data_IF_068793915674
#
_entry.id   IF_068793915674
#
_cell.length_a   1.000
_cell.length_b   1.000
_cell.length_c   1.000
_cell.angle_alpha   90.00
_cell.angle_beta   90.00
_cell.angle_gamma   90.00
#
_symmetry.space_group_name_H-M   'P 1'
#
loop_
_entity.id
_entity.type
_entity.pdbx_description
1 polymer ?
#
# COMPACT_ATOMS: atom_id res chain seq x y z
N UNK A 1 0.10 27.02 -59.91
CA UNK A 1 0.44 27.43 -57.92
C UNK A 1 -0.55 26.13 -57.43
N UNK A 2 0.20 25.23 -57.44
CA UNK A 2 -0.72 24.14 -56.82
C UNK A 2 0.11 22.77 -55.78
N UNK A 3 0.55 23.69 -54.68
CA UNK A 3 1.49 23.30 -53.95
C UNK A 3 0.65 23.23 -52.43
N UNK A 4 -0.45 24.28 -52.48
CA UNK A 4 -0.45 24.79 -50.89
C UNK A 4 -1.77 23.95 -50.56
N UNK A 5 -2.33 22.46 -50.89
CA UNK A 5 -4.02 21.58 -50.30
C UNK A 5 -3.00 20.58 -49.88
N UNK A 6 -1.89 19.89 -49.96
CA UNK A 6 -1.53 19.05 -49.41
C UNK A 6 -1.08 19.06 -48.00
N UNK A 7 -0.14 20.17 -47.87
CA UNK A 7 0.51 20.47 -46.22
C UNK A 7 -0.69 20.73 -45.52
N UNK A 8 -1.42 21.51 -45.91
CA UNK A 8 -3.09 21.77 -45.61
C UNK A 8 -4.11 20.52 -44.93
N UNK A 9 -4.10 19.93 -45.42
CA UNK A 9 -4.50 18.25 -45.31
C UNK A 9 -3.71 17.80 -44.01
N UNK A 10 -2.76 17.41 -44.18
CA UNK A 10 -1.70 16.61 -43.20
C UNK A 10 -1.83 17.57 -42.16
N UNK A 11 -2.02 18.61 -41.53
CA UNK A 11 -2.04 19.43 -40.58
C UNK A 11 -3.50 19.20 -39.73
N UNK A 12 -4.58 19.33 -40.67
CA UNK A 12 -5.65 18.58 -39.79
C UNK A 12 -5.69 17.13 -39.66
N UNK A 13 -5.11 16.20 -40.43
CA UNK A 13 -5.34 15.45 -39.80
C UNK A 13 -3.96 14.62 -38.42
N UNK A 14 -2.81 15.78 -38.21
CA UNK A 14 -2.14 15.93 -37.24
C UNK A 14 -3.01 16.12 -36.10
N UNK A 15 -4.19 16.93 -36.13
CA UNK A 15 -4.95 18.02 -35.02
C UNK A 15 -5.53 16.99 -34.51
N UNK A 16 -6.34 16.09 -35.34
CA UNK A 16 -7.38 14.88 -34.98
C UNK A 16 -6.69 13.92 -34.37
N UNK A 17 -5.28 13.40 -34.02
CA UNK A 17 -4.53 12.72 -33.03
C UNK A 17 -4.39 13.32 -31.51
N UNK A 18 -4.48 14.49 -31.35
CA UNK A 18 -4.20 15.40 -29.88
C UNK A 18 -5.21 15.40 -29.03
N UNK A 19 -6.53 14.43 -29.46
CA UNK A 19 -8.01 14.94 -28.55
C UNK A 19 -8.10 13.73 -28.00
N UNK A 20 -6.77 13.03 -27.23
CA UNK A 20 -7.13 11.88 -26.24
C UNK A 20 -7.56 12.45 -24.59
N UNK A 21 -9.15 12.41 -24.83
CA UNK A 21 -9.38 13.33 -23.47
C UNK A 21 -9.19 11.60 -22.72
N UNK A 22 -7.90 12.46 -21.29
CA UNK A 22 -8.02 11.57 -20.33
C UNK A 22 -9.50 11.14 -19.66
N UNK A 23 -10.00 9.74 -18.81
CA UNK A 23 -10.73 9.64 -18.59
C UNK A 23 -10.36 9.99 -17.30
N UNK A 24 -10.79 11.29 -16.93
CA UNK A 24 -10.61 12.05 -15.44
C UNK A 24 -12.13 11.52 -15.36
N UNK A 25 -12.14 10.55 -14.46
CA UNK A 25 -13.92 9.99 -13.85
C UNK A 25 -13.94 11.15 -12.74
N UNK A 26 -14.70 11.82 -12.46
CA UNK A 26 -15.16 12.95 -11.51
C UNK A 26 -14.35 12.24 -10.57
N UNK A 27 -13.47 13.10 -9.92
CA UNK A 27 -13.55 12.49 -8.56
C UNK A 27 -13.75 12.34 -7.14
N UNK A 28 -15.53 11.52 -7.89
CA UNK A 28 -16.00 11.25 -5.88
C UNK A 28 -15.33 10.65 -4.89
N UNK A 29 -15.33 11.27 -4.32
CA UNK A 29 -13.94 10.99 -2.93
C UNK A 29 -15.00 9.79 -2.60
N UNK A 30 -14.32 8.70 -3.12
CA UNK A 30 -14.96 7.19 -2.51
C UNK A 30 -14.30 7.08 -1.57
N UNK A 31 -15.02 6.77 -0.31
CA UNK A 31 -14.70 6.75 1.22
C UNK A 31 -14.11 4.80 1.41
N UNK A 32 -13.47 4.46 0.93
CA UNK A 32 -13.52 2.94 1.35
C UNK A 32 -13.61 2.65 2.39
N UNK A 33 -14.13 2.03 2.93
CA UNK A 33 -14.70 1.50 4.11
C UNK A 33 -14.36 -0.11 4.09
N UNK A 34 -13.63 -0.38 4.04
CA UNK A 34 -13.49 -1.90 3.38
C UNK A 34 -12.90 -2.53 4.69
N UNK A 35 -12.59 -3.94 5.01
CA UNK A 35 -11.01 -4.23 6.50
C UNK A 35 -10.13 -3.68 5.92
N UNK A 36 -9.68 -3.67 4.51
CA UNK A 36 -8.17 -3.77 3.84
C UNK A 36 -7.99 -2.60 4.29
N UNK A 37 -8.42 -1.30 3.97
CA UNK A 37 -8.52 -0.43 3.84
C UNK A 37 -8.55 0.22 5.92
N UNK A 38 -9.78 -0.19 6.38
CA UNK A 38 -9.33 0.27 7.80
C UNK A 38 -8.52 -0.60 8.61
N UNK A 39 -7.57 -1.74 8.09
CA UNK A 39 -6.65 -1.90 8.84
C UNK A 39 -5.40 -1.65 8.29
N UNK A 40 -5.10 -1.31 7.01
CA UNK A 40 -4.47 -0.42 6.28
C UNK A 40 -3.83 0.87 7.26
N UNK A 41 -4.70 1.68 7.78
CA UNK A 41 -4.92 2.95 8.13
C UNK A 41 -4.46 2.87 9.90
N UNK A 42 -5.35 1.77 10.40
CA UNK A 42 -5.55 1.95 11.78
C UNK A 42 -3.88 2.12 12.46
N UNK A 43 -4.05 3.16 13.20
CA UNK A 43 -3.22 3.66 14.61
C UNK A 43 -3.22 2.33 15.66
N UNK A 44 -1.59 1.76 15.61
CA UNK A 44 -1.27 0.72 16.88
C UNK A 44 -0.99 1.94 18.21
N UNK A 45 -1.40 2.19 18.82
CA UNK A 45 -0.52 3.25 19.82
C UNK A 45 0.45 2.60 20.33
N UNK A 46 0.03 1.32 20.84
CA UNK A 46 0.28 0.62 21.89
C UNK A 46 2.47 -0.06 21.46
N UNK A 47 2.36 0.53 19.93
CA UNK A 47 3.50 -0.20 19.21
C UNK A 47 4.51 1.16 18.88
N UNK A 48 4.46 2.23 19.87
CA UNK A 48 4.91 2.90 19.64
C UNK A 48 6.70 3.06 20.56
N UNK A 49 7.25 1.67 20.60
CA UNK A 49 8.64 1.30 21.20
C UNK A 49 9.44 1.56 20.16
N UNK A 50 9.76 2.32 19.45
CA UNK A 50 10.42 2.96 18.52
C UNK A 50 10.61 4.44 18.60
N UNK A 51 10.12 5.30 19.41
CA UNK A 51 10.09 6.27 19.50
C UNK A 51 11.35 7.17 19.70
N UNK A 52 12.14 6.39 20.62
CA UNK A 52 13.30 6.68 20.75
C UNK A 52 14.21 7.18 19.58
N UNK A 53 14.29 5.97 18.63
CA UNK A 53 14.92 6.13 17.36
C UNK A 53 14.36 7.64 16.98
N UNK A 54 13.20 7.90 16.51
CA UNK A 54 13.23 8.93 15.49
C UNK A 54 12.58 10.21 16.38
N UNK A 55 13.49 10.26 17.86
CA UNK A 55 13.67 11.67 18.73
C UNK A 55 14.86 12.51 17.94
N UNK A 56 16.07 11.34 17.42
CA UNK A 56 16.76 11.59 16.47
C UNK A 56 17.15 12.67 15.19
N UNK A 57 15.51 12.40 14.88
CA UNK A 57 15.25 12.46 13.61
C UNK A 57 14.12 13.32 13.18
N UNK A 58 14.35 15.27 13.56
CA UNK A 58 13.37 16.07 13.37
C UNK A 58 12.28 15.64 12.34
N UNK A 59 12.28 15.42 11.69
CA UNK A 59 11.56 15.31 10.55
C UNK A 59 10.09 13.95 10.89
N UNK A 60 10.22 13.40 12.14
CA UNK A 60 9.17 12.48 12.57
C UNK A 60 8.40 12.85 13.49
N UNK A 61 9.11 14.17 14.50
CA UNK A 61 8.44 14.89 15.89
C UNK A 61 6.77 14.75 15.46
N UNK A 62 6.24 15.21 14.50
CA UNK A 62 4.77 14.91 14.78
C UNK A 62 4.42 14.29 13.15
N UNK A 63 4.77 13.28 13.17
CA UNK A 63 4.43 11.98 12.51
C UNK A 63 4.01 10.93 12.98
N UNK A 64 2.54 10.59 13.07
CA UNK A 64 2.40 9.41 14.01
C UNK A 64 2.16 8.34 13.07
N UNK A 65 3.71 7.61 13.47
CA UNK A 65 4.24 6.40 13.05
C UNK A 65 3.55 5.08 13.87
N UNK A 66 2.39 5.07 13.58
CA UNK A 66 1.45 3.87 14.28
C UNK A 66 0.75 3.03 13.17
N UNK A 67 0.67 3.21 11.92
CA UNK A 67 -0.11 2.42 10.93
C UNK A 67 0.65 1.60 9.96
N UNK A 68 -0.20 0.23 9.22
CA UNK A 68 1.07 -0.29 8.20
C UNK A 68 1.50 0.92 7.14
N UNK A 69 0.45 1.93 6.76
CA UNK A 69 1.04 2.59 5.88
C UNK A 69 2.00 3.71 6.13
N UNK A 70 2.17 4.13 7.34
CA UNK A 70 3.17 5.19 7.79
C UNK A 70 4.69 4.04 8.13
N UNK A 71 4.37 2.73 8.43
CA UNK A 71 5.33 1.74 8.87
C UNK A 71 6.37 1.51 7.74
N UNK A 72 5.01 1.26 6.42
CA UNK A 72 5.58 1.10 5.44
C UNK A 72 6.54 2.05 4.61
N UNK A 73 6.28 3.29 4.62
CA UNK A 73 7.18 4.36 4.14
C UNK A 73 8.45 4.34 5.14
N UNK A 74 8.43 3.73 6.38
CA UNK A 74 9.94 4.55 7.10
C UNK A 74 11.00 3.37 6.08
N UNK A 75 10.41 2.45 5.64
CA UNK A 75 11.69 1.35 4.58
C UNK A 75 11.65 2.38 3.23
N UNK A 76 11.40 3.48 2.73
CA UNK A 76 11.19 4.36 1.80
C UNK A 76 13.00 5.02 2.05
N UNK A 77 13.06 5.60 3.34
CA UNK A 77 14.38 6.40 3.82
C UNK A 77 15.91 5.67 3.98
N UNK A 78 16.70 6.34 3.68
CA UNK A 78 18.18 6.07 3.09
C UNK A 78 18.86 5.17 4.44
N UNK A 79 18.46 6.12 5.72
CA UNK A 79 18.91 5.66 6.76
C UNK A 79 18.47 4.24 7.18
N UNK A 80 19.62 3.30 7.46
CA UNK A 80 19.41 2.06 8.04
C UNK A 80 18.68 1.62 9.23
N UNK A 81 18.35 2.97 10.17
CA UNK A 81 18.22 2.78 11.56
C UNK A 81 17.13 2.74 11.43
N UNK A 82 16.54 3.90 10.66
CA UNK A 82 14.96 4.09 10.23
C UNK A 82 14.54 2.93 9.86
N UNK A 83 14.62 2.45 8.69
CA UNK A 83 14.84 1.30 7.91
C UNK A 83 14.47 -0.34 8.91
N UNK A 84 15.67 -0.24 9.89
CA UNK A 84 15.36 -1.50 10.95
C UNK A 84 13.87 -1.30 11.77
N UNK A 85 13.85 0.17 12.70
CA UNK A 85 12.98 0.58 13.27
C UNK A 85 11.57 -0.07 12.47
N UNK A 86 11.20 0.65 11.25
CA UNK A 86 10.11 0.51 10.53
C UNK A 86 10.04 -0.79 10.51
N UNK A 87 10.84 -1.93 10.30
CA UNK A 87 10.66 -3.08 10.09
C UNK A 87 10.24 -3.97 11.42
N UNK A 88 10.96 -3.17 12.25
CA UNK A 88 10.78 -3.81 14.00
C UNK A 88 8.97 -3.36 14.77
N UNK A 89 8.39 -1.85 13.93
CA UNK A 89 7.19 -1.56 14.00
C UNK A 89 5.68 -2.85 13.33
N UNK A 90 6.64 -2.98 11.91
CA UNK A 90 5.62 -3.86 11.06
C UNK A 90 5.77 -4.94 11.60
N UNK A 91 6.37 -5.95 12.14
CA UNK A 91 6.82 -7.18 13.13
C UNK A 91 5.51 -6.71 14.25
N UNK A 92 5.70 -6.06 14.91
CA UNK A 92 4.88 -5.49 16.22
C UNK A 92 3.35 -5.33 15.69
N UNK A 93 3.34 -4.94 14.52
CA UNK A 93 1.55 -4.74 13.93
C UNK A 93 1.19 -6.41 13.47
N UNK A 94 1.85 -6.28 12.76
CA UNK A 94 1.51 -7.97 12.32
C UNK A 94 1.01 -8.78 13.57
N UNK A 95 2.32 -9.13 14.25
CA UNK A 95 1.52 -9.97 15.85
C UNK A 95 0.26 -9.15 16.42
N UNK A 96 0.23 -7.58 16.29
CA UNK A 96 -0.98 -7.31 17.07
C UNK A 96 -2.07 -7.72 16.64
N UNK A 97 -2.03 -7.61 14.56
CA UNK A 97 -3.31 -8.16 14.03
C UNK A 97 -3.67 -9.23 14.28
N UNK A 98 -2.96 -10.35 14.20
CA UNK A 98 -3.13 -11.51 14.81
C UNK A 98 -3.55 -12.01 15.98
N UNK A 99 -3.46 -11.41 17.15
CA UNK A 99 -3.57 -11.24 18.84
C UNK A 99 -5.27 -10.83 18.56
N UNK A 100 -5.66 -9.67 17.78
CA UNK A 100 -6.87 -9.47 17.43
C UNK A 100 -8.10 -10.19 16.91
N UNK A 101 -7.18 -11.36 15.96
CA UNK A 101 -8.35 -12.13 14.98
C UNK A 101 -8.21 -11.84 13.62
N UNK A 102 -7.17 -10.84 13.51
CA UNK A 102 -7.26 -10.58 12.03
C UNK A 102 -5.98 -10.27 11.32
N UNK A 103 -5.05 -11.25 11.20
CA UNK A 103 -4.26 -12.21 10.94
C UNK A 103 -4.32 -10.95 9.24
N UNK A 104 -2.65 -10.54 8.33
CA UNK A 104 -2.87 -10.16 7.46
C UNK A 104 -2.00 -10.80 6.04
N UNK A 105 -2.43 -10.39 5.00
CA UNK A 105 -1.65 -10.87 4.03
C UNK A 105 -1.41 -10.14 3.28
N UNK A 106 -0.44 -9.32 2.83
CA UNK A 106 -0.01 -8.36 2.04
C UNK A 106 -0.11 -8.65 0.30
N UNK A 107 -0.21 -8.35 -0.90
CA UNK A 107 -0.37 -8.88 -2.34
C UNK A 107 -0.73 -7.62 -2.80
N UNK A 108 0.06 -8.32 -4.25
CA UNK A 108 0.35 -7.11 -5.29
C UNK A 108 -0.09 -8.00 -6.64
N UNK A 109 0.26 -6.71 -7.80
CA UNK A 109 -0.50 -7.35 -9.12
C UNK A 109 -1.71 -6.82 -9.49
N UNK A 110 -1.67 -6.72 -10.70
CA UNK A 110 -3.18 -5.98 -11.58
C UNK A 110 -4.00 -6.63 -11.69
N UNK A 111 -4.61 -7.40 -10.48
CA UNK A 111 -5.77 -7.99 -9.78
C UNK A 111 -5.94 -8.01 -8.44
N UNK A 112 -4.73 -7.66 -7.99
CA UNK A 112 -4.37 -7.77 -6.69
C UNK A 112 -5.37 -6.84 -5.38
N UNK A 113 -5.98 -5.94 -6.05
CA UNK A 113 -7.50 -4.79 -5.39
C UNK A 113 -8.32 -5.86 -5.45
N UNK A 114 -8.82 -6.16 -6.75
CA UNK A 114 -10.17 -7.14 -6.89
C UNK A 114 -9.90 -8.82 -6.39
N UNK A 115 -8.82 -9.14 -6.16
CA UNK A 115 -8.39 -10.19 -5.38
C UNK A 115 -8.65 -10.26 -3.67
N UNK A 116 -8.46 -9.16 -3.22
CA UNK A 116 -8.62 -8.19 -1.66
C UNK A 116 -9.91 -8.12 -1.30
N UNK A 117 -10.37 -7.93 -2.14
CA UNK A 117 -11.94 -7.51 -2.11
C UNK A 117 -13.18 -8.85 -1.71
N UNK A 118 -12.67 -9.94 -2.68
CA UNK A 118 -13.51 -11.03 -3.22
C UNK A 118 -12.59 -11.79 -1.94
N UNK A 119 -11.92 -11.78 -1.80
CA UNK A 119 -11.20 -13.16 -0.19
C UNK A 119 -11.40 -12.61 0.84
N UNK A 120 -11.55 -11.05 1.03
CA UNK A 120 -12.08 -10.44 2.35
C UNK A 120 -13.76 -10.43 2.41
N UNK A 121 -14.25 -11.13 1.36
CA UNK A 121 -16.37 -11.19 1.10
C UNK A 121 -16.46 -12.28 2.69
N UNK A 122 -15.48 -13.25 2.64
CA UNK A 122 -15.68 -14.78 3.73
C UNK A 122 -14.61 -14.66 3.96
N UNK A 123 -14.33 -14.10 5.62
CA UNK A 123 -13.24 -13.78 5.97
C UNK A 123 -13.03 -15.16 6.83
N UNK A 124 -13.87 -15.85 7.77
CA UNK A 124 -14.07 -16.97 8.39
C UNK A 124 -13.61 -18.26 7.69
N UNK A 125 -13.74 -18.39 6.43
CA UNK A 125 -13.00 -19.62 5.57
C UNK A 125 -11.46 -19.64 5.46
N UNK A 126 -11.33 -18.36 5.56
CA UNK A 126 -9.72 -18.50 5.79
C UNK A 126 -8.53 -17.96 7.19
N UNK A 127 -9.13 -18.96 7.91
CA UNK A 127 -8.51 -18.65 9.47
C UNK A 127 -8.30 -17.21 9.59
N UNK A 128 -9.73 -16.14 9.55
CA UNK A 128 -9.35 -14.85 9.45
C UNK A 128 -8.72 -14.23 8.42
N UNK A 129 -8.01 -14.74 7.54
CA UNK A 129 -6.96 -13.62 7.04
C UNK A 129 -6.90 -12.79 5.93
N UNK A 130 -7.04 -11.30 6.55
CA UNK A 130 -7.44 -10.11 5.51
C UNK A 130 -6.50 -9.98 5.03
N UNK A 131 -6.84 -9.80 3.61
CA UNK A 131 -6.21 -9.69 2.06
C UNK A 131 -5.69 -7.81 2.26
N UNK A 132 -4.41 -7.30 1.58
CA UNK A 132 -4.43 -6.05 1.83
C UNK A 132 -3.77 -5.92 0.47
N UNK A 133 -4.24 -4.94 -0.90
CA UNK A 133 -3.54 -4.93 -1.75
C UNK A 133 -2.63 -3.57 -1.75
N UNK A 134 -1.36 -3.36 -1.61
CA UNK A 134 -0.26 -2.80 -1.58
C UNK A 134 0.26 -2.40 -3.07
N UNK A 135 -0.09 -2.54 -4.04
CA UNK A 135 0.25 -2.24 -5.47
C UNK A 135 -0.04 -2.92 -6.38
N UNK A 136 -0.99 -2.34 -7.56
CA UNK A 136 -1.22 -2.97 -8.66
C UNK A 136 -0.60 -3.00 -9.54
N UNK A 137 0.47 -1.99 -9.98
CA UNK A 137 0.78 -2.39 -11.39
C UNK A 137 2.75 -2.76 -11.17
N UNK A 138 3.15 -1.62 -10.66
CA UNK A 138 4.56 -1.68 -9.64
C UNK A 138 4.84 -0.93 -8.62
N UNK A 139 5.32 -2.08 -7.82
CA UNK A 139 5.89 -2.04 -6.54
C UNK A 139 7.35 -1.24 -6.19
N UNK A 140 7.77 0.18 -5.62
CA UNK A 140 8.86 0.23 -5.22
C UNK A 140 9.21 -0.64 -4.58
N UNK A 141 10.40 -1.04 -4.25
CA UNK A 141 11.31 -1.67 -3.54
C UNK A 141 10.81 -1.94 -1.53
N UNK A 142 10.36 -0.72 -1.38
CA UNK A 142 10.25 -0.69 0.06
C UNK A 142 9.07 -0.91 0.37
N UNK A 143 7.76 -1.08 -0.77
CA UNK A 143 6.64 -1.31 -0.65
C UNK A 143 6.87 -3.04 -0.45
N UNK A 144 7.51 -3.16 -0.84
CA UNK A 144 7.62 -4.84 -1.51
C UNK A 144 8.17 -5.37 -0.23
N UNK A 145 9.58 -5.29 0.10
CA UNK A 145 10.05 -5.21 1.40
C UNK A 145 9.05 -5.37 3.05
N UNK A 146 8.12 -4.31 2.89
CA UNK A 146 7.61 -4.34 3.65
C UNK A 146 6.11 -5.19 3.81
N UNK A 147 5.54 -5.70 2.64
CA UNK A 147 4.85 -6.47 2.46
C UNK A 147 5.69 -7.85 2.77
N UNK A 148 6.79 -8.24 2.36
CA UNK A 148 7.67 -9.47 2.91
C UNK A 148 7.29 -9.72 4.83
N UNK A 149 8.14 -8.53 5.03
CA UNK A 149 8.11 -8.85 6.48
C UNK A 149 6.83 -8.93 7.12
N UNK A 150 5.75 -8.74 6.91
CA UNK A 150 4.01 -8.57 7.41
C UNK A 150 4.14 -10.17 7.24
N UNK A 151 4.13 -10.56 5.99
CA UNK A 151 3.50 -11.90 5.20
C UNK A 151 4.36 -13.13 6.08
N UNK A 152 5.84 -12.87 6.21
CA UNK A 152 6.79 -14.08 6.76
C UNK A 152 6.44 -13.60 8.20
N UNK A 153 6.02 -13.01 9.11
CA UNK A 153 5.63 -12.77 10.32
C UNK A 153 4.26 -13.39 10.60
N UNK A 154 3.33 -13.08 9.69
CA UNK A 154 1.68 -14.14 9.87
C UNK A 154 1.93 -15.42 9.53
N UNK A 155 3.12 -15.45 8.35
CA UNK A 155 3.24 -16.70 8.06
C UNK A 155 3.48 -17.77 9.48
N UNK A 156 4.60 -17.23 9.83
CA UNK A 156 5.06 -17.71 11.44
C UNK A 156 4.16 -18.01 12.28
N UNK A 157 2.94 -16.54 13.12
CA UNK A 157 2.19 -16.84 13.79
C UNK A 157 1.15 -17.67 13.69
N UNK A 158 0.54 -18.11 12.57
CA UNK A 158 -0.49 -18.94 12.12
C UNK A 158 0.18 -20.39 11.90
N UNK A 159 1.57 -20.49 11.78
CA UNK A 159 1.89 -21.67 11.39
C UNK A 159 2.37 -22.30 12.97
N UNK A 160 2.66 -21.10 13.68
CA UNK A 160 2.73 -21.61 15.15
C UNK A 160 1.74 -22.25 16.26
N UNK A 161 0.74 -21.84 15.79
CA UNK A 161 -0.71 -22.27 16.18
C UNK A 161 -1.42 -23.46 15.24
N UNK A 162 -0.45 -24.11 14.63
CA UNK A 162 -1.08 -25.73 14.37
C UNK A 162 -0.27 -26.49 14.91
#
# INVERSE_FOLDING_TARGET
>A
MKIISRELILIVLFTCCLHVKGQSSADTIYEDNSISQKLYTKCFENLNQGSIIFEKYPQFKRTNLCSLMYCMMLLSFPEKDIQLAGEDLLRGIAIQLYREGNPVRMINGMESYTKAMRENENIEDDNHLVYISYADCSSPYFLSRAADVINKETSRLLNQNK
#
